data_IF_839773158764
#
_entry.id   IF_839773158764
#
_cell.length_a   1.000
_cell.length_b   1.000
_cell.length_c   1.000
_cell.angle_alpha   90.00
_cell.angle_beta   90.00
_cell.angle_gamma   90.00
#
_symmetry.space_group_name_H-M   'P 1'
#
loop_
_entity.id
_entity.type
_entity.pdbx_description
1 polymer ?
#
# COMPACT_ATOMS: atom_id res chain seq x y z
N UNK A 1 -46.60 17.17 10.32
CA UNK A 1 -46.61 16.61 9.06
C UNK A 1 -45.91 15.20 10.38
N UNK A 2 -46.99 14.26 10.49
CA UNK A 2 -46.80 13.33 11.53
C UNK A 2 -45.70 12.39 10.75
N UNK A 3 -44.63 12.06 11.90
CA UNK A 3 -43.98 11.04 11.53
C UNK A 3 -44.02 10.23 12.83
N UNK A 4 -44.27 8.34 11.70
CA UNK A 4 -44.79 7.70 12.51
C UNK A 4 -43.60 7.03 13.22
N UNK A 5 -43.48 6.99 14.64
CA UNK A 5 -42.62 6.10 15.35
C UNK A 5 -43.07 4.50 15.15
N UNK A 6 -41.72 3.97 14.15
CA UNK A 6 -41.89 2.57 14.03
C UNK A 6 -41.83 2.05 15.35
N UNK A 7 -42.49 1.40 16.00
CA UNK A 7 -42.18 0.80 17.01
C UNK A 7 -41.27 -0.74 16.90
N UNK A 8 -40.62 -0.33 17.06
CA UNK A 8 -39.18 -1.30 17.03
C UNK A 8 -39.87 -2.65 18.12
N UNK A 9 -40.08 -3.67 17.33
CA UNK A 9 -40.68 -5.06 18.25
C UNK A 9 -39.74 -5.71 18.84
N UNK A 10 -39.44 -5.95 20.20
CA UNK A 10 -38.26 -6.34 20.96
C UNK A 10 -37.84 -7.19 19.80
N UNK A 11 -36.56 -8.06 19.75
CA UNK A 11 -36.46 -8.80 18.97
C UNK A 11 -36.93 -10.50 19.62
N UNK A 12 -37.02 -10.68 20.69
CA UNK A 12 -37.66 -11.66 21.79
C UNK A 12 -38.94 -12.28 20.65
N UNK A 13 -40.08 -10.86 20.59
CA UNK A 13 -41.69 -11.05 20.05
C UNK A 13 -40.64 -11.52 18.19
N UNK A 14 -39.86 -11.44 17.40
CA UNK A 14 -39.62 -11.58 16.26
C UNK A 14 -39.28 -13.11 15.99
N UNK A 15 -38.07 -13.66 16.91
CA UNK A 15 -38.62 -15.20 16.90
C UNK A 15 -39.29 -15.62 17.51
N UNK A 16 -40.44 -15.24 18.44
CA UNK A 16 -41.41 -16.33 19.07
C UNK A 16 -41.88 -16.30 17.73
N UNK A 17 -42.29 -14.81 17.05
CA UNK A 17 -43.75 -15.14 15.97
C UNK A 17 -42.82 -16.13 14.58
N UNK A 18 -41.45 -15.96 14.23
CA UNK A 18 -40.75 -16.58 13.22
C UNK A 18 -40.81 -18.60 13.87
N UNK A 19 -40.72 -18.56 14.56
CA UNK A 19 -40.79 -19.96 15.68
C UNK A 19 -42.36 -20.63 15.51
N UNK A 20 -43.32 -19.78 15.51
CA UNK A 20 -44.71 -19.99 15.59
C UNK A 20 -44.87 -20.60 14.18
N UNK A 21 -44.51 -19.37 13.26
CA UNK A 21 -44.67 -19.61 11.80
C UNK A 21 -44.13 -20.89 11.11
N UNK A 22 -42.86 -21.78 11.73
CA UNK A 22 -42.69 -22.36 11.23
C UNK A 22 -42.80 -23.81 12.17
N UNK A 23 -43.55 -23.81 13.17
CA UNK A 23 -44.28 -24.99 13.56
C UNK A 23 -45.58 -24.87 12.66
N UNK A 24 -46.42 -23.88 12.15
CA UNK A 24 -47.31 -24.04 11.73
C UNK A 24 -47.55 -24.43 10.23
N UNK A 25 -46.28 -24.15 9.60
CA UNK A 25 -45.60 -25.15 8.80
C UNK A 25 -45.41 -26.15 8.24
N UNK A 26 -45.13 -26.82 9.50
CA UNK A 26 -44.87 -28.03 9.75
C UNK A 26 -46.32 -29.23 9.95
N UNK A 27 -47.10 -27.90 11.06
CA UNK A 27 -48.29 -29.06 11.04
C UNK A 27 -49.31 -29.47 9.82
N UNK A 28 -49.29 -27.87 8.94
CA UNK A 28 -49.96 -27.81 7.87
C UNK A 28 -49.73 -29.37 6.85
N UNK A 29 -47.94 -29.27 6.73
CA UNK A 29 -47.56 -30.31 5.94
C UNK A 29 -48.11 -32.18 6.13
N UNK A 30 -47.98 -32.16 8.05
CA UNK A 30 -48.71 -33.11 8.45
C UNK A 30 -49.76 -33.52 8.54
N UNK A 31 -50.71 -32.11 8.33
CA UNK A 31 -52.00 -32.59 8.06
C UNK A 31 -52.28 -32.91 6.55
N UNK A 32 -51.91 -32.27 5.76
CA UNK A 32 -51.97 -32.33 4.26
C UNK A 32 -51.40 -33.75 3.64
N UNK A 33 -50.12 -34.71 4.82
CA UNK A 33 -50.15 -35.89 4.03
C UNK A 33 -50.72 -36.88 4.83
N UNK A 34 -51.28 -36.89 5.80
CA UNK A 34 -52.39 -37.46 6.65
C UNK A 34 -53.57 -37.34 5.83
N UNK A 35 -54.25 -36.68 5.18
CA UNK A 35 -55.48 -36.25 3.87
C UNK A 35 -54.96 -37.45 2.81
N UNK A 36 -53.82 -37.09 2.72
CA UNK A 36 -53.08 -37.87 1.23
C UNK A 36 -53.21 -39.41 1.31
N UNK A 37 -52.93 -40.09 2.56
CA UNK A 37 -52.28 -41.09 2.96
C UNK A 37 -54.30 -41.29 3.25
N UNK A 38 -54.77 -40.92 4.12
CA UNK A 38 -56.28 -41.05 4.33
C UNK A 38 -57.28 -42.27 2.69
N UNK A 39 -57.10 -40.54 2.17
CA UNK A 39 -57.81 -40.51 0.56
C UNK A 39 -57.13 -41.96 -0.14
N UNK A 40 -55.57 -42.54 0.07
CA UNK A 40 -55.24 -43.39 -0.63
C UNK A 40 -55.58 -44.39 0.03
N UNK A 41 -55.64 -45.08 1.23
CA UNK A 41 -56.36 -45.97 2.55
C UNK A 41 -57.33 -46.38 1.63
N UNK A 42 -58.65 -45.43 1.80
CA UNK A 42 -59.96 -45.39 1.25
C UNK A 42 -60.38 -45.97 0.13
N UNK A 43 -59.04 -45.11 -1.21
CA UNK A 43 -59.55 -45.08 -2.03
C UNK A 43 -59.45 -47.25 -2.78
N UNK A 44 -61.04 -47.44 -3.48
CA UNK A 44 -60.40 -48.65 -3.98
C UNK A 44 -59.81 -48.02 -4.99
N UNK A 45 -58.64 -47.63 -5.27
CA UNK A 45 -57.58 -47.94 -6.29
C UNK A 45 -57.05 -49.20 -6.60
N UNK A 46 -57.57 -50.26 -7.13
CA UNK A 46 -57.25 -51.54 -7.93
C UNK A 46 -55.63 -51.06 -8.91
N UNK A 47 -54.87 -51.09 -8.57
CA UNK A 47 -53.03 -50.89 -9.41
C UNK A 47 -53.29 -52.08 -10.05
N UNK A 48 -54.00 -51.63 -11.38
CA UNK A 48 -54.62 -52.95 -12.31
C UNK A 48 -52.01 -52.86 -13.06
N UNK A 49 -51.62 -53.72 -12.42
CA UNK A 49 -49.88 -53.26 -12.82
C UNK A 49 -49.80 -54.21 -14.03
N UNK A 50 -51.22 -54.58 -15.09
CA UNK A 50 -51.41 -55.35 -16.26
C UNK A 50 -51.24 -54.03 -17.30
N UNK A 51 -51.03 -52.84 -17.14
CA UNK A 51 -50.12 -52.01 -18.13
C UNK A 51 -49.12 -51.35 -17.70
N UNK A 52 -48.63 -51.63 -16.51
CA UNK A 52 -47.07 -51.29 -16.50
C UNK A 52 -45.83 -51.91 -17.11
N UNK A 53 -45.63 -51.29 -18.11
CA UNK A 53 -44.54 -52.03 -18.74
C UNK A 53 -43.26 -51.49 -17.85
N UNK A 54 -42.41 -52.41 -18.77
CA UNK A 54 -40.44 -52.53 -18.30
C UNK A 54 -40.46 -51.02 -18.26
N UNK A 55 -40.82 -50.42 -19.46
CA UNK A 55 -40.27 -49.35 -20.02
C UNK A 55 -40.80 -48.00 -18.70
N UNK A 56 -41.69 -48.50 -18.01
CA UNK A 56 -42.39 -47.22 -17.06
C UNK A 56 -41.75 -47.16 -15.65
N UNK A 57 -41.31 -48.87 -15.44
CA UNK A 57 -40.39 -48.88 -14.24
C UNK A 57 -39.34 -48.13 -14.28
N UNK A 58 -38.30 -48.39 -15.80
CA UNK A 58 -37.13 -48.14 -15.95
C UNK A 58 -36.83 -46.41 -15.87
N UNK A 59 -38.57 -45.84 -16.16
CA UNK A 59 -38.82 -44.19 -15.94
C UNK A 59 -38.47 -43.90 -14.64
N UNK A 60 -39.73 -44.20 -13.79
CA UNK A 60 -39.90 -44.24 -12.11
C UNK A 60 -38.00 -44.11 -11.68
N UNK A 61 -37.74 -45.46 -12.09
CA UNK A 61 -36.49 -45.65 -11.17
C UNK A 61 -35.28 -44.56 -11.91
N UNK A 62 -35.52 -43.95 -12.82
CA UNK A 62 -34.35 -42.82 -13.69
C UNK A 62 -35.12 -41.76 -13.10
N UNK A 63 -36.38 -41.55 -12.78
CA UNK A 63 -36.83 -40.29 -12.52
C UNK A 63 -36.10 -40.34 -10.41
N UNK A 64 -36.47 -41.02 -10.25
CA UNK A 64 -36.00 -41.43 -8.70
C UNK A 64 -34.19 -40.86 -8.99
N UNK A 65 -33.62 -41.58 -9.03
CA UNK A 65 -32.16 -41.20 -9.23
C UNK A 65 -31.78 -39.97 -9.76
N UNK A 66 -32.81 -39.38 -10.87
CA UNK A 66 -32.54 -37.63 -11.09
C UNK A 66 -32.56 -36.74 -10.06
N UNK A 67 -33.98 -37.07 -8.82
CA UNK A 67 -34.34 -36.15 -7.80
C UNK A 67 -33.07 -36.57 -6.97
N UNK A 68 -32.68 -37.76 -6.42
CA UNK A 68 -31.66 -38.03 -5.41
C UNK A 68 -30.62 -37.10 -6.15
N UNK A 69 -29.88 -37.41 -7.04
CA UNK A 69 -28.87 -36.58 -7.45
C UNK A 69 -28.99 -35.08 -7.16
N UNK A 70 -30.39 -34.43 -8.00
CA UNK A 70 -30.17 -33.07 -8.08
C UNK A 70 -30.11 -32.69 -6.54
N UNK A 71 -30.79 -33.79 -5.19
CA UNK A 71 -30.88 -33.49 -3.80
C UNK A 71 -29.09 -33.29 -3.47
N UNK A 72 -28.17 -34.16 -3.80
CA UNK A 72 -27.44 -34.58 -3.47
C UNK A 72 -26.36 -33.34 -4.08
N UNK A 73 -26.36 -32.92 -5.20
CA UNK A 73 -25.73 -32.02 -5.89
C UNK A 73 -26.46 -30.20 -5.10
N UNK A 74 -27.51 -30.23 -4.83
CA UNK A 74 -27.76 -29.14 -4.08
C UNK A 74 -26.82 -28.90 -2.57
N UNK A 75 -27.28 -30.19 -1.88
CA UNK A 75 -26.20 -29.91 -0.55
C UNK A 75 -24.57 -29.78 -0.60
N UNK A 76 -24.26 -30.49 -1.98
CA UNK A 76 -22.64 -30.14 -2.26
C UNK A 76 -22.68 -28.74 -2.58
N UNK A 77 -23.67 -28.54 -3.36
CA UNK A 77 -22.96 -27.13 -3.92
C UNK A 77 -23.26 -26.01 -2.86
N UNK A 78 -23.77 -26.16 -1.93
CA UNK A 78 -24.34 -25.31 -1.13
C UNK A 78 -23.48 -25.54 -0.03
N UNK A 79 -22.69 -26.98 0.59
CA UNK A 79 -21.73 -27.10 1.32
C UNK A 79 -20.03 -26.36 0.61
N UNK A 80 -20.19 -26.49 -0.43
CA UNK A 80 -19.00 -25.85 -1.55
C UNK A 80 -18.96 -24.39 -1.67
N UNK A 81 -20.27 -24.30 -1.81
CA UNK A 81 -20.20 -22.31 -1.31
C UNK A 81 -20.02 -21.97 -0.40
N UNK A 82 -20.20 -22.40 0.98
CA UNK A 82 -20.22 -21.92 2.15
C UNK A 82 -18.63 -21.74 2.56
N UNK A 83 -18.42 -22.88 2.25
CA UNK A 83 -16.72 -23.39 2.34
C UNK A 83 -16.06 -22.09 1.21
N UNK A 84 -16.09 -22.05 0.28
CA UNK A 84 -15.85 -20.86 -0.68
C UNK A 84 -15.82 -19.46 -0.04
N UNK A 85 -17.26 -19.41 0.60
CA UNK A 85 -17.27 -17.70 1.41
C UNK A 85 -16.50 -17.71 2.37
N UNK A 86 -16.47 -18.74 3.16
CA UNK A 86 -15.57 -18.78 4.44
C UNK A 86 -14.24 -18.48 3.95
N UNK A 87 -13.49 -19.39 3.25
CA UNK A 87 -12.53 -19.14 2.75
C UNK A 87 -12.05 -17.76 1.94
N UNK A 88 -12.82 -17.41 1.44
CA UNK A 88 -12.89 -16.39 0.74
C UNK A 88 -12.57 -14.75 1.71
N UNK A 89 -13.23 -15.36 2.57
CA UNK A 89 -13.21 -14.29 3.70
C UNK A 89 -12.01 -14.42 4.63
N UNK A 90 -11.71 -15.22 4.89
CA UNK A 90 -10.96 -15.77 5.82
C UNK A 90 -9.33 -15.02 5.13
N UNK A 91 -9.39 -15.42 3.77
CA UNK A 91 -8.08 -15.26 2.76
C UNK A 91 -8.10 -13.53 3.10
N UNK A 92 -8.95 -12.90 2.53
CA UNK A 92 -9.12 -11.55 2.49
C UNK A 92 -9.10 -11.02 4.23
N UNK A 93 -9.30 -11.25 4.86
CA UNK A 93 -8.67 -10.58 6.32
C UNK A 93 -6.93 -11.20 6.53
N UNK A 94 -6.91 -12.23 6.16
CA UNK A 94 -5.57 -12.26 6.49
C UNK A 94 -4.65 -11.67 5.36
N UNK A 95 -5.14 -11.29 4.19
CA UNK A 95 -4.15 -10.07 3.39
C UNK A 95 -4.34 -9.58 4.16
N UNK A 96 -5.43 -8.72 4.37
CA UNK A 96 -5.18 -7.30 5.04
C UNK A 96 -4.71 -6.74 6.35
N UNK A 97 -4.59 -8.32 7.16
CA UNK A 97 -3.66 -8.24 8.17
C UNK A 97 -2.15 -8.41 7.85
N UNK A 98 -1.91 -9.21 6.81
CA UNK A 98 -0.63 -8.63 5.92
C UNK A 98 -0.14 -7.46 5.35
N UNK A 99 -0.88 -7.01 4.82
CA UNK A 99 -1.29 -5.69 4.41
C UNK A 99 -0.85 -4.54 5.48
N UNK A 100 -1.50 -4.78 6.46
CA UNK A 100 -1.60 -3.95 7.60
C UNK A 100 -0.09 -3.95 8.33
N UNK A 101 0.24 -5.00 8.86
CA UNK A 101 1.59 -5.76 9.14
C UNK A 101 2.59 -5.14 8.08
N UNK A 102 2.91 -4.79 6.97
CA UNK A 102 3.81 -4.37 5.70
C UNK A 102 3.35 -2.91 6.06
N UNK A 103 2.49 -2.15 5.82
CA UNK A 103 2.61 -0.77 6.02
C UNK A 103 3.35 -0.52 7.30
N UNK A 104 2.47 -1.18 8.23
CA UNK A 104 3.31 -0.81 9.74
C UNK A 104 5.17 -1.12 9.76
N UNK A 105 5.65 -1.96 8.87
CA UNK A 105 6.68 -2.69 8.99
C UNK A 105 7.71 -1.65 7.98
N UNK A 106 6.95 -1.14 6.70
CA UNK A 106 7.66 -0.21 5.88
C UNK A 106 7.38 0.96 6.44
N UNK A 107 6.38 1.69 7.15
CA UNK A 107 6.54 2.83 7.61
C UNK A 107 7.24 2.72 8.47
N UNK A 108 7.90 1.71 9.96
CA UNK A 108 8.51 2.08 10.59
C UNK A 108 10.03 1.97 10.07
N UNK A 109 10.50 1.11 9.22
CA UNK A 109 11.31 1.46 7.88
C UNK A 109 11.81 2.54 7.40
N UNK A 110 10.69 3.18 6.52
CA UNK A 110 11.12 4.67 6.06
C UNK A 110 10.77 5.56 7.28
N UNK A 111 10.33 5.29 8.33
CA UNK A 111 10.57 6.42 9.14
C UNK A 111 12.37 6.33 9.72
N UNK A 112 13.03 5.02 9.90
CA UNK A 112 13.95 4.99 10.14
C UNK A 112 15.49 4.93 8.99
N UNK A 113 14.90 5.26 7.80
CA UNK A 113 15.57 5.45 6.76
C UNK A 113 15.79 6.88 6.78
N UNK A 114 14.65 7.64 6.85
CA UNK A 114 14.50 9.03 6.82
C UNK A 114 15.43 9.41 8.18
N UNK A 115 15.08 9.16 9.27
CA UNK A 115 15.79 9.23 10.55
C UNK A 115 17.82 9.06 9.95
N UNK A 116 17.64 8.38 9.56
CA UNK A 116 19.10 7.61 9.20
C UNK A 116 19.80 8.34 8.04
N UNK A 117 18.94 8.73 7.24
CA UNK A 117 19.70 9.57 6.16
C UNK A 117 19.61 11.29 6.82
N UNK A 118 18.74 11.71 7.33
CA UNK A 118 19.30 12.92 8.24
C UNK A 118 20.60 12.80 9.29
N UNK A 119 20.99 11.75 9.93
CA UNK A 119 22.32 11.79 10.67
C UNK A 119 23.05 10.91 9.42
N UNK A 120 23.00 10.87 8.32
CA UNK A 120 24.30 10.49 7.69
C UNK A 120 24.83 11.92 6.76
N UNK A 121 23.64 12.84 6.54
CA UNK A 121 23.56 14.21 6.31
C UNK A 121 24.59 15.23 7.23
N UNK A 122 24.10 15.04 8.26
CA UNK A 122 24.99 15.68 9.42
C UNK A 122 26.24 15.38 9.32
N UNK A 123 26.54 13.98 9.37
CA UNK A 123 27.98 13.56 9.35
C UNK A 123 28.67 13.88 7.83
N UNK A 124 28.40 13.86 7.02
CA UNK A 124 28.38 14.25 5.50
C UNK A 124 29.09 16.21 5.28
N UNK A 125 28.27 17.15 6.13
CA UNK A 125 28.32 18.05 6.11
C UNK A 125 29.64 18.48 7.14
N UNK A 126 29.98 17.33 8.34
CA UNK A 126 30.87 17.49 8.94
C UNK A 126 32.54 16.93 8.82
N UNK A 127 33.27 17.91 7.33
CA UNK A 127 34.49 17.51 7.16
C UNK A 127 35.04 16.36 6.95
N UNK A 128 35.16 15.63 5.35
CA UNK A 128 36.03 14.45 5.83
C UNK A 128 37.48 15.09 5.57
N UNK A 129 38.73 14.60 7.23
CA UNK A 129 39.70 14.30 7.01
C UNK A 129 40.19 13.16 7.81
N UNK A 130 40.15 12.27 7.24
CA UNK A 130 41.57 11.45 7.60
C UNK A 130 41.31 10.17 6.71
N UNK A 131 42.77 9.16 6.57
CA UNK A 131 42.77 8.09 5.68
C UNK A 131 42.48 6.73 6.43
N UNK A 132 41.75 6.82 7.73
CA UNK A 132 41.84 5.62 8.48
C UNK A 132 40.52 5.20 8.34
N UNK A 133 39.60 6.01 7.73
CA UNK A 133 37.92 5.16 7.67
C UNK A 133 37.69 4.41 6.79
N UNK A 134 38.96 4.02 5.74
CA UNK A 134 38.97 3.12 4.46
C UNK A 134 38.98 2.23 4.96
N UNK A 135 39.37 1.56 5.97
CA UNK A 135 39.65 0.16 6.51
C UNK A 135 38.61 -0.08 7.01
N UNK A 136 37.43 0.77 8.19
CA UNK A 136 36.40 0.61 8.66
C UNK A 136 35.12 0.56 8.02
N UNK A 137 35.40 1.34 6.54
CA UNK A 137 34.47 1.22 5.98
C UNK A 137 34.26 -0.49 4.82
N UNK A 138 35.85 -1.08 5.15
CA UNK A 138 35.95 -2.64 4.12
C UNK A 138 35.45 -3.37 5.02
N UNK A 139 35.52 -3.53 6.32
CA UNK A 139 34.64 -4.11 7.26
C UNK A 139 33.28 -4.08 7.26
N UNK A 140 32.45 -3.02 7.75
CA UNK A 140 31.36 -2.72 7.78
C UNK A 140 30.27 -3.40 6.37
N UNK A 141 31.32 -3.08 5.21
CA UNK A 141 30.75 -3.71 4.02
C UNK A 141 30.78 -5.07 3.79
N UNK A 142 32.00 -5.69 4.62
CA UNK A 142 31.99 -7.03 4.53
C UNK A 142 31.08 -7.89 5.71
N UNK A 143 30.93 -6.91 6.43
CA UNK A 143 29.79 -7.39 6.83
C UNK A 143 27.89 -7.22 6.43
N UNK A 144 27.83 -6.33 5.84
CA UNK A 144 26.61 -6.32 5.46
C UNK A 144 26.57 -7.03 4.38
N UNK A 145 28.10 -7.66 3.77
CA UNK A 145 27.59 -8.74 2.50
C UNK A 145 27.28 -10.25 2.84
N UNK A 146 28.07 -10.40 4.45
CA UNK A 146 27.81 -11.59 4.98
C UNK A 146 25.93 -11.38 5.59
N UNK A 147 25.63 -10.38 6.23
CA UNK A 147 24.37 -10.18 5.98
C UNK A 147 23.41 -10.50 5.02
N UNK A 148 23.13 -9.98 3.45
CA UNK A 148 23.19 -9.87 2.37
C UNK A 148 23.28 -11.44 2.05
N UNK A 149 23.95 -12.39 1.76
CA UNK A 149 23.88 -13.61 1.85
C UNK A 149 23.25 -14.40 2.74
N UNK A 150 23.44 -13.93 4.33
CA UNK A 150 22.04 -14.61 5.30
C UNK A 150 20.86 -14.43 4.66
N UNK A 151 20.38 -12.78 4.23
CA UNK A 151 19.29 -12.99 4.03
C UNK A 151 18.76 -13.42 2.19
N UNK A 152 19.58 -13.67 1.46
CA UNK A 152 19.57 -14.97 -0.02
C UNK A 152 19.25 -15.81 0.57
N UNK A 153 20.18 -16.56 1.94
CA UNK A 153 19.62 -18.20 1.75
C UNK A 153 18.42 -18.04 2.80
N UNK A 154 18.19 -17.31 3.66
CA UNK A 154 16.98 -17.38 3.88
C UNK A 154 16.01 -17.17 3.22
N UNK A 155 15.76 -16.54 2.45
CA UNK A 155 14.94 -16.29 1.08
C UNK A 155 14.89 -17.79 0.39
N UNK A 156 15.77 -18.04 0.10
CA UNK A 156 16.24 -19.58 -0.62
C UNK A 156 15.37 -20.62 0.16
N UNK A 157 15.81 -20.52 1.42
CA UNK A 157 15.39 -21.68 1.84
C UNK A 157 13.77 -21.30 2.36
N UNK A 158 12.87 -20.15 2.78
CA UNK A 158 11.66 -19.78 2.66
C UNK A 158 11.17 -20.55 1.21
N UNK A 159 11.53 -20.29 0.02
CA UNK A 159 11.18 -20.13 -1.36
C UNK A 159 10.66 -21.86 -0.92
N UNK A 160 12.17 -22.57 -0.55
CA UNK A 160 12.46 -24.38 -0.79
C UNK A 160 10.81 -24.86 0.18
N UNK A 161 10.72 -23.93 1.08
CA UNK A 161 9.19 -24.65 2.24
C UNK A 161 8.23 -24.32 1.56
N UNK A 162 8.32 -23.44 0.79
CA UNK A 162 6.97 -22.84 0.34
C UNK A 162 6.70 -23.51 -0.82
N UNK A 163 7.58 -24.05 -1.90
CA UNK A 163 7.33 -24.84 -3.06
C UNK A 163 7.00 -26.55 -2.21
N UNK A 164 7.67 -26.52 -1.16
CA UNK A 164 7.15 -28.15 -0.44
C UNK A 164 5.94 -28.10 0.54
N UNK A 165 5.64 -27.10 0.57
CA UNK A 165 4.05 -27.07 1.20
C UNK A 165 3.23 -26.89 -0.02
N UNK A 166 3.45 -26.36 -1.09
CA UNK A 166 2.56 -25.99 -2.17
C UNK A 166 2.26 -27.68 -2.98
N UNK A 167 2.98 -28.31 -2.60
CA UNK A 167 2.25 -30.17 -3.29
C UNK A 167 2.94 -29.66 -4.82
N UNK A 168 3.34 -28.70 -5.54
CA UNK A 168 3.82 -28.49 -7.09
C UNK A 168 4.53 -29.42 -7.50
N UNK A 169 4.19 -30.08 -8.63
CA UNK A 169 4.92 -31.50 -9.68
C UNK A 169 6.16 -30.17 -10.24
N UNK A 170 6.97 -31.63 -10.58
CA UNK A 170 8.57 -30.96 -10.72
C UNK A 170 9.16 -29.53 -11.50
N UNK A 171 7.76 -30.09 -13.07
CA UNK A 171 8.27 -29.13 -14.15
C UNK A 171 7.76 -27.76 -13.72
N UNK A 172 6.08 -27.75 -12.77
CA UNK A 172 6.23 -26.41 -12.29
C UNK A 172 6.69 -25.52 -11.52
N UNK A 173 7.62 -26.15 -10.24
CA UNK A 173 8.30 -25.82 -10.00
C UNK A 173 9.50 -25.11 -10.60
N UNK A 174 9.96 -25.67 -11.69
CA UNK A 174 11.22 -25.45 -12.31
C UNK A 174 10.56 -23.90 -13.29
N UNK A 175 9.56 -24.05 -13.79
CA UNK A 175 8.51 -22.86 -14.17
C UNK A 175 8.74 -21.54 -13.41
N UNK A 176 8.34 -22.19 -11.89
CA UNK A 176 7.73 -20.93 -11.17
C UNK A 176 9.31 -20.48 -10.58
N UNK A 177 10.53 -20.93 -10.17
CA UNK A 177 11.89 -20.53 -10.09
C UNK A 177 12.42 -19.73 -11.30
N UNK A 178 11.97 -20.21 -12.64
CA UNK A 178 12.55 -19.67 -14.07
C UNK A 178 11.79 -17.95 -14.28
N UNK A 179 10.55 -17.90 -13.82
CA UNK A 179 9.55 -16.60 -13.85
C UNK A 179 10.45 -16.08 -12.79
N UNK A 180 10.42 -16.30 -11.21
CA UNK A 180 11.34 -15.94 -9.81
C UNK A 180 12.64 -15.08 -10.31
N UNK A 181 13.57 -15.88 -11.46
CA UNK A 181 14.63 -15.81 -11.38
C UNK A 181 14.74 -14.22 -12.27
N UNK A 182 14.05 -14.59 -13.47
CA UNK A 182 14.06 -13.37 -14.61
C UNK A 182 13.18 -11.69 -13.99
N UNK A 183 12.61 -12.00 -13.09
CA UNK A 183 11.82 -11.21 -12.39
C UNK A 183 12.81 -10.11 -11.46
N UNK A 184 13.81 -11.25 -10.94
CA UNK A 184 14.94 -10.67 -9.89
C UNK A 184 15.91 -9.85 -10.76
N UNK A 185 15.90 -10.47 -11.82
CA UNK A 185 17.16 -9.86 -13.28
C UNK A 185 16.69 -8.27 -13.05
N UNK A 186 15.28 -8.41 -13.75
CA UNK A 186 14.61 -7.14 -14.19
C UNK A 186 14.16 -6.42 -13.14
N UNK A 187 14.26 -6.51 -11.89
CA UNK A 187 14.31 -5.66 -10.30
C UNK A 187 15.63 -5.00 -10.15
N UNK A 188 17.27 -6.55 -10.46
CA UNK A 188 18.19 -5.69 -10.48
C UNK A 188 18.40 -4.12 -11.92
N UNK A 189 17.74 -4.87 -12.50
CA UNK A 189 18.38 -3.80 -13.91
C UNK A 189 17.43 -1.81 -13.44
N UNK A 190 16.53 -2.20 -13.47
CA UNK A 190 15.73 -0.89 -12.59
C UNK A 190 16.39 -0.46 -11.82
N UNK A 191 17.18 -1.06 -11.07
CA UNK A 191 17.13 -0.67 -9.53
C UNK A 191 18.64 -0.06 -10.35
N UNK A 192 19.49 -0.71 -10.88
CA UNK A 192 21.06 0.15 -11.63
C UNK A 192 20.31 1.01 -12.35
N UNK A 193 19.19 1.54 -12.95
CA UNK A 193 18.76 2.37 -13.90
C UNK A 193 18.59 3.68 -13.17
N UNK A 194 17.78 3.67 -11.77
CA UNK A 194 17.15 4.74 -11.01
C UNK A 194 18.95 5.42 -10.45
N UNK A 195 19.51 4.48 -10.14
CA UNK A 195 20.66 4.67 -9.54
C UNK A 195 21.81 5.84 -10.45
N UNK A 196 21.68 5.34 -11.62
CA UNK A 196 21.98 6.13 -12.77
C UNK A 196 21.51 7.66 -13.19
N UNK A 197 19.96 7.55 -12.84
CA UNK A 197 19.19 8.60 -12.65
C UNK A 197 19.07 9.24 -11.74
N UNK A 198 19.26 9.13 -10.55
CA UNK A 198 19.60 9.90 -8.82
C UNK A 198 21.08 10.54 -9.29
N UNK A 199 22.08 9.63 -9.78
CA UNK A 199 23.43 10.36 -9.79
C UNK A 199 23.27 11.22 -11.34
N UNK A 200 22.94 11.33 -12.09
CA UNK A 200 22.41 12.34 -12.95
C UNK A 200 21.72 13.62 -12.53
N UNK A 201 20.40 13.41 -12.09
CA UNK A 201 20.14 14.65 -11.26
C UNK A 201 20.80 15.42 -10.26
N UNK A 202 21.46 14.71 -9.08
CA UNK A 202 22.49 14.93 -8.54
C UNK A 202 24.01 15.90 -8.93
N UNK A 203 24.24 15.20 -10.25
CA UNK A 203 24.98 16.09 -10.95
C UNK A 203 24.91 16.96 -11.64
N UNK A 204 23.49 17.25 -11.95
CA UNK A 204 22.53 18.38 -13.04
C UNK A 204 22.29 19.58 -11.48
N UNK A 205 21.39 19.04 -10.10
CA UNK A 205 21.80 19.83 -9.18
C UNK A 205 22.83 20.49 -8.95
N UNK A 206 23.95 20.26 -8.91
CA UNK A 206 25.16 20.39 -8.17
C UNK A 206 25.51 21.62 -9.74
N UNK A 207 25.81 21.18 -10.49
CA UNK A 207 25.87 22.00 -11.66
C UNK A 207 25.39 23.46 -11.56
N UNK A 208 23.46 23.41 -11.83
CA UNK A 208 22.78 24.40 -11.71
C UNK A 208 23.32 25.34 -10.22
N UNK A 209 23.64 24.97 -9.21
CA UNK A 209 23.58 25.37 -7.93
C UNK A 209 25.34 26.09 -7.99
N UNK A 210 26.02 25.17 -8.73
CA UNK A 210 27.47 26.03 -8.93
C UNK A 210 27.38 27.09 -10.42
N UNK A 211 26.46 27.09 -11.08
CA UNK A 211 26.07 27.89 -11.98
C UNK A 211 25.32 29.40 -10.96
N UNK A 212 24.27 29.13 -10.50
CA UNK A 212 24.14 30.32 -9.81
C UNK A 212 24.48 31.30 -8.80
N UNK A 213 25.70 30.56 -8.10
CA UNK A 213 27.10 31.19 -7.44
C UNK A 213 27.96 31.96 -7.98
N UNK A 214 28.18 31.53 -8.95
CA UNK A 214 29.09 31.84 -10.00
C UNK A 214 28.82 32.92 -10.85
N UNK A 215 27.28 33.34 -11.12
CA UNK A 215 26.69 34.56 -11.75
C UNK A 215 26.82 35.83 -10.79
N UNK A 216 27.01 35.31 -9.50
CA UNK A 216 26.33 36.65 -8.20
C UNK A 216 28.08 36.98 -7.88
N UNK A 217 28.42 38.18 -7.75
CA UNK A 217 30.23 38.55 -7.46
C UNK A 217 29.90 38.07 -5.78
N UNK A 218 31.62 37.59 -4.87
CA UNK A 218 31.33 37.64 -3.86
C UNK A 218 31.01 38.65 -3.11
N UNK A 219 30.97 39.87 -3.37
CA UNK A 219 30.45 40.87 -2.60
C UNK A 219 28.87 40.86 -2.13
N UNK A 220 28.36 41.08 -3.05
CA UNK A 220 27.02 40.49 -3.40
C UNK A 220 26.54 39.25 -2.17
N UNK A 221 27.23 38.11 -2.59
CA UNK A 221 27.06 37.07 -1.32
C UNK A 221 27.25 37.26 -0.06
N UNK A 222 28.16 38.11 0.36
CA UNK A 222 28.37 38.38 1.79
C UNK A 222 27.32 39.68 2.20
N UNK A 223 27.09 40.49 1.38
CA UNK A 223 25.76 41.27 1.78
C UNK A 223 24.47 40.21 2.15
N UNK A 224 24.24 39.24 1.17
CA UNK A 224 22.91 37.95 1.78
C UNK A 224 23.24 37.38 2.73
N UNK A 225 24.58 37.19 3.15
CA UNK A 225 25.25 36.60 4.56
C UNK A 225 24.59 37.27 5.69
N UNK A 226 25.36 38.95 5.32
CA UNK A 226 25.02 40.09 6.16
C UNK A 226 23.45 40.31 6.59
N UNK A 227 22.46 40.31 5.36
CA UNK A 227 21.16 40.46 5.65
C UNK A 227 20.59 39.14 6.02
N UNK A 228 20.86 37.92 6.41
CA UNK A 228 20.34 36.62 7.06
C UNK A 228 21.03 36.75 8.56
N UNK A 229 21.68 37.16 8.70
CA UNK A 229 22.11 37.39 10.43
C UNK A 229 21.95 38.78 10.94
N UNK A 230 21.73 39.80 10.28
CA UNK A 230 21.33 41.29 10.69
C UNK A 230 19.54 41.21 11.12
N UNK A 231 18.76 40.59 9.60
CA UNK A 231 17.24 40.21 10.06
C UNK A 231 17.33 38.99 11.22
N UNK A 232 16.54 38.57 11.61
CA UNK A 232 16.12 37.54 12.79
C UNK A 232 15.19 36.26 11.48
N UNK A 233 16.04 35.90 10.79
CA UNK A 233 15.98 34.87 9.96
C UNK A 233 16.31 33.61 10.47
N UNK A 234 15.24 33.02 10.73
CA UNK A 234 15.57 31.39 11.14
C UNK A 234 16.03 30.53 10.10
N UNK A 235 17.36 30.47 9.89
CA UNK A 235 18.27 29.85 9.25
C UNK A 235 17.81 28.07 8.18
N UNK A 236 17.50 27.48 9.54
CA UNK A 236 16.38 26.68 9.06
C UNK A 236 15.13 26.79 8.14
N UNK A 237 14.18 27.81 8.35
CA UNK A 237 13.08 27.72 8.15
C UNK A 237 13.51 28.66 6.62
N UNK A 238 14.72 29.13 6.28
CA UNK A 238 14.78 29.07 4.46
C UNK A 238 15.38 27.95 4.16
N UNK A 239 15.62 27.29 4.54
CA UNK A 239 16.48 25.99 3.76
C UNK A 239 15.51 25.13 3.74
N UNK A 240 14.59 24.48 4.59
CA UNK A 240 13.44 23.64 4.40
C UNK A 240 12.20 24.10 3.63
N UNK A 241 11.92 25.70 3.83
CA UNK A 241 10.59 26.23 3.71
C UNK A 241 10.07 26.49 2.41
N UNK A 242 8.64 25.88 1.54
CA UNK A 242 8.51 25.56 0.38
C UNK A 242 8.80 27.59 -0.19
N UNK A 243 9.13 27.25 -2.04
CA UNK A 243 9.18 28.88 -2.19
C UNK A 243 8.55 29.58 -2.06
N UNK A 244 7.00 29.14 -2.30
CA UNK A 244 6.32 29.93 -2.52
C UNK A 244 5.72 31.09 -0.78
N UNK A 245 6.27 29.66 0.41
CA UNK A 245 6.39 30.35 1.62
C UNK A 245 6.84 31.35 1.73
N UNK A 246 8.55 31.34 1.26
CA UNK A 246 9.52 32.28 0.93
C UNK A 246 9.10 33.53 0.63
N UNK A 247 8.71 33.50 -1.00
CA UNK A 247 7.76 34.47 -1.55
C UNK A 247 7.27 35.31 -0.63
N UNK A 248 6.01 34.94 -0.15
CA UNK A 248 5.37 35.81 1.17
C UNK A 248 6.11 36.19 2.41
N UNK A 249 6.65 35.65 2.69
CA UNK A 249 7.33 35.99 4.17
C UNK A 249 8.65 36.89 3.92
N UNK A 250 9.32 36.66 3.24
CA UNK A 250 10.88 37.21 2.75
C UNK A 250 10.28 38.46 1.94
N UNK A 251 10.75 39.62 2.64
CA UNK A 251 10.39 40.86 2.05
C UNK A 251 12.05 42.06 2.60
N UNK A 252 12.59 42.49 1.04
CA UNK A 252 13.32 43.28 1.13
C UNK A 252 13.12 44.62 1.62
N UNK A 253 13.55 44.75 2.91
CA UNK A 253 12.68 46.11 4.19
C UNK A 253 13.92 47.59 3.39
N UNK A 254 13.21 48.53 2.71
CA UNK A 254 14.42 49.48 2.59
C UNK A 254 14.60 50.20 3.16
N UNK A 255 13.81 50.15 4.71
CA UNK A 255 14.62 51.13 5.94
C UNK A 255 15.58 50.38 6.67
N UNK A 256 15.75 49.06 6.67
CA UNK A 256 17.00 48.36 7.44
C UNK A 256 17.86 48.07 6.55
N UNK A 257 18.25 48.34 5.57
CA UNK A 257 19.17 48.12 4.51
C UNK A 257 19.83 49.05 3.98
N UNK A 258 21.56 49.52 3.70
CA UNK A 258 21.51 50.64 3.06
C UNK A 258 21.02 50.73 1.40
N UNK A 259 21.06 51.81 0.97
CA UNK A 259 20.36 51.45 -0.64
C UNK A 259 21.25 51.04 -1.56
N UNK A 260 22.34 50.93 -0.78
CA UNK A 260 23.69 50.34 -2.05
C UNK A 260 23.51 49.00 -2.47
N UNK A 261 23.05 48.33 -0.98
CA UNK A 261 22.54 46.50 -0.69
C UNK A 261 21.80 46.26 -2.08
N UNK A 262 20.68 47.12 -1.93
CA UNK A 262 18.94 46.78 -3.01
C UNK A 262 19.62 47.14 -4.40
N UNK A 263 20.21 48.48 -4.42
CA UNK A 263 20.69 48.49 -6.36
C UNK A 263 21.68 47.46 -6.52
N UNK A 264 22.25 46.65 -5.67
CA UNK A 264 23.32 45.59 -6.04
C UNK A 264 22.23 44.49 -6.64
N UNK A 265 21.35 44.25 -5.44
CA UNK A 265 20.50 42.91 -5.61
C UNK A 265 19.35 42.92 -6.70
N UNK A 266 18.93 43.83 -7.20
CA UNK A 266 18.10 44.73 -8.37
C UNK A 266 19.15 44.21 -9.67
N UNK A 267 20.65 45.10 -9.40
CA UNK A 267 21.26 44.44 -10.49
C UNK A 267 21.22 43.16 -11.18
N UNK A 268 21.63 42.17 -10.19
CA UNK A 268 21.55 41.02 -10.50
C UNK A 268 20.06 40.06 -10.40
N UNK A 269 19.20 40.51 -10.42
CA UNK A 269 17.88 40.02 -10.54
C UNK A 269 17.82 39.02 -9.42
N UNK A 270 17.96 39.79 -8.35
CA UNK A 270 17.80 38.57 -7.10
C UNK A 270 16.21 38.93 -6.37
N UNK A 271 16.15 40.65 -6.26
CA UNK A 271 14.92 41.37 -6.11
C UNK A 271 14.03 42.32 -7.12
N UNK A 272 12.76 42.31 -7.17
CA UNK A 272 12.01 43.24 -7.90
C UNK A 272 12.59 44.66 -7.65
N UNK A 273 11.70 45.50 -8.35
CA UNK A 273 11.65 46.73 -8.29
C UNK A 273 10.65 47.30 -7.07
N UNK A 274 9.93 46.50 -6.50
CA UNK A 274 8.82 46.13 -5.37
C UNK A 274 9.47 46.05 -4.24
N UNK A 275 10.67 45.50 -4.09
CA UNK A 275 11.53 45.30 -2.84
C UNK A 275 10.91 43.67 -2.83
N UNK A 276 10.60 42.58 -3.60
CA UNK A 276 10.70 41.21 -3.24
C UNK A 276 11.17 40.28 -3.88
N UNK A 277 11.70 39.73 -3.49
CA UNK A 277 12.11 38.41 -4.21
C UNK A 277 12.07 37.77 -5.10
N UNK A 278 12.90 37.32 -6.37
CA UNK A 278 12.38 36.51 -7.54
C UNK A 278 12.75 35.09 -7.31
N UNK A 279 11.96 34.48 -7.60
CA UNK A 279 12.23 32.52 -7.62
C UNK A 279 13.73 32.50 -7.43
N UNK A 280 15.03 33.07 -8.79
CA UNK A 280 16.08 32.63 -8.87
C UNK A 280 16.53 33.46 -7.43
N UNK A 281 16.57 34.84 -6.77
CA UNK A 281 16.71 35.48 -5.82
C UNK A 281 16.78 34.46 -4.56
N UNK A 282 15.42 33.77 -4.35
CA UNK A 282 14.80 32.60 -3.03
C UNK A 282 15.84 31.66 -3.07
N UNK A 283 16.13 31.26 -4.57
CA UNK A 283 17.14 30.13 -4.77
C UNK A 283 18.57 30.43 -4.67
N UNK A 284 19.19 31.54 -4.52
CA UNK A 284 19.88 31.71 -4.69
C UNK A 284 20.24 31.92 -3.29
N UNK A 285 19.58 32.78 -2.26
CA UNK A 285 19.21 32.98 -0.88
C UNK A 285 19.23 31.60 -0.25
N UNK A 286 18.49 30.78 -0.80
CA UNK A 286 18.21 28.88 -0.17
C UNK A 286 19.66 28.17 0.18
N UNK A 287 20.31 28.72 -1.35
CA UNK A 287 21.69 27.90 -1.90
C UNK A 287 22.89 28.57 -0.51
N UNK A 288 22.70 30.03 -0.21
CA UNK A 288 23.60 31.02 0.57
C UNK A 288 23.61 30.70 2.03
N UNK A 289 22.16 30.26 2.11
CA UNK A 289 21.72 29.85 3.73
C UNK A 289 22.60 28.42 3.87
N UNK A 290 22.06 27.68 2.87
CA UNK A 290 22.75 25.72 3.22
C UNK A 290 24.55 26.19 3.30
N UNK A 291 25.19 27.16 2.68
CA UNK A 291 26.86 27.17 2.91
C UNK A 291 27.38 28.06 4.09
N UNK A 292 26.11 28.59 4.89
CA UNK A 292 26.34 29.57 5.94
C UNK A 292 26.43 28.52 7.37
#
# INVERSE_FOLDING_TARGET
MESKKEKDTPDELKYKIKNRESIAKIVMGIILFALVAYKLAISNVSFDFSNFDFTDLLSLTLAIFAIALSVAFYFKATDTSNKFYDNTFKFTKDISEILGRIEAGFGERLKHLDEGYSGLRDKFEGGISNSEELDYNKKELEEEKQKLEKEVSEKDQILSNLIKKAKLNEGEKEEVLSSLKSKEDEILNLTKELHFLKREIRHSERARENDLIHRVPPSVRNMIVDMIKMGDFDVPMIIEAPLDYLERKLRFDREHFPRTIYERLLKYGIITEEGKFTIQGLEFVRTVAKRM
#
